data_IF_124774056193
#
_entry.id   IF_124774056193
#
_cell.length_a   1.000
_cell.length_b   1.000
_cell.length_c   1.000
_cell.angle_alpha   90.00
_cell.angle_beta   90.00
_cell.angle_gamma   90.00
#
_symmetry.space_group_name_H-M   'P 1'
#
loop_
_entity.id
_entity.type
_entity.pdbx_description
1 polymer ?
#
# COMPACT_ATOMS: atom_id res chain seq x y z
N UNK A 1 22.11 0.06 2.62
CA UNK A 1 21.38 -1.13 1.69
C UNK A 1 20.41 -0.38 1.02
N UNK A 2 20.38 -0.65 0.05
CA UNK A 2 19.20 0.12 -1.04
C UNK A 2 18.27 -0.62 -1.16
N UNK A 3 16.82 -0.51 -0.90
CA UNK A 3 15.50 -0.93 -1.73
C UNK A 3 15.00 -0.04 -2.82
N UNK A 4 15.18 -0.62 -4.00
CA UNK A 4 14.26 0.30 -5.04
C UNK A 4 13.21 -0.04 -5.27
N UNK A 5 12.03 0.96 -5.52
CA UNK A 5 10.67 0.13 -5.90
C UNK A 5 10.08 0.64 -6.84
N UNK A 6 9.49 0.25 -7.80
CA UNK A 6 8.81 0.55 -8.77
C UNK A 6 7.23 0.28 -8.84
N UNK A 7 6.33 1.37 -8.81
CA UNK A 7 4.78 1.21 -9.44
C UNK A 7 4.82 0.85 -11.23
N UNK A 8 3.58 0.47 -11.58
CA UNK A 8 3.28 0.82 -13.10
C UNK A 8 2.85 1.89 -13.36
N UNK A 9 3.20 2.97 -14.57
CA UNK A 9 2.94 4.16 -14.44
C UNK A 9 1.29 4.52 -14.54
N UNK A 10 0.54 3.64 -15.32
CA UNK A 10 -0.70 3.58 -14.74
C UNK A 10 -1.43 3.81 -13.01
N UNK A 11 -0.28 3.48 -12.56
CA UNK A 11 -0.70 3.30 -11.15
C UNK A 11 -0.89 4.84 -11.06
N UNK A 12 0.13 5.83 -11.53
CA UNK A 12 0.81 6.64 -10.66
C UNK A 12 -0.17 7.77 -11.59
N UNK A 13 -0.42 7.86 -12.12
CA UNK A 13 -0.98 9.06 -13.13
C UNK A 13 -2.66 8.70 -12.83
N UNK A 14 -3.21 7.89 -12.41
CA UNK A 14 -4.47 8.37 -11.88
C UNK A 14 -5.70 7.78 -12.38
N UNK A 15 -5.13 7.23 -14.01
CA UNK A 15 -5.84 6.83 -15.40
C UNK A 15 -6.54 5.04 -14.57
N UNK A 16 -5.65 4.38 -14.07
CA UNK A 16 -6.62 3.14 -13.90
C UNK A 16 -7.69 3.08 -12.61
N UNK A 17 -8.26 4.06 -12.00
CA UNK A 17 -8.92 3.58 -10.73
C UNK A 17 -10.53 4.14 -11.51
N UNK A 18 -10.94 2.94 -11.99
CA UNK A 18 -12.41 2.68 -12.32
C UNK A 18 -12.79 1.02 -12.02
N UNK A 19 -12.33 0.18 -11.45
CA UNK A 19 -12.99 -0.95 -10.85
C UNK A 19 -14.23 -0.39 -10.31
N UNK A 20 -15.47 -0.01 -11.37
CA UNK A 20 -16.85 -0.10 -10.12
C UNK A 20 -17.32 -1.49 -9.89
N UNK A 21 -17.50 -1.88 -8.72
CA UNK A 21 -18.56 -3.18 -8.59
C UNK A 21 -18.42 -4.65 -8.54
N UNK A 22 -18.58 -5.45 -7.66
CA UNK A 22 -19.22 -6.42 -7.24
C UNK A 22 -19.75 -7.02 -5.90
N UNK A 23 -20.50 -5.84 -5.75
CA UNK A 23 -21.64 -6.49 -4.64
C UNK A 23 -22.05 -8.22 -5.10
N UNK A 24 -21.95 -8.99 -4.69
CA UNK A 24 -22.60 -10.51 -4.59
C UNK A 24 -23.63 -10.45 -3.64
N UNK A 25 -25.22 -10.10 -3.71
CA UNK A 25 -25.81 -10.27 -2.78
C UNK A 25 -26.27 -11.67 -2.97
N UNK A 26 -26.62 -12.12 -1.82
CA UNK A 26 -27.60 -13.29 -2.15
C UNK A 26 -28.00 -14.43 -1.11
N UNK A 27 -28.43 -14.19 -0.38
CA UNK A 27 -29.63 -15.30 0.17
C UNK A 27 -30.58 -14.79 1.47
N UNK A 28 -31.38 -14.15 1.44
CA UNK A 28 -32.63 -14.51 2.27
C UNK A 28 -32.96 -15.33 2.53
N UNK A 29 -33.42 -15.52 3.85
CA UNK A 29 -34.50 -16.54 4.53
C UNK A 29 -34.88 -16.15 5.82
N UNK A 30 -36.30 -15.62 5.75
CA UNK A 30 -37.49 -15.92 7.14
C UNK A 30 -37.15 -15.17 8.30
N UNK A 31 -37.69 -14.24 8.65
CA UNK A 31 -38.30 -13.82 10.12
C UNK A 31 -39.49 -14.74 10.18
N UNK A 32 -39.83 -15.17 11.39
CA UNK A 32 -40.95 -14.20 12.25
C UNK A 32 -40.48 -13.49 13.74
N UNK A 33 -40.89 -12.23 13.77
CA UNK A 33 -41.52 -11.51 14.40
C UNK A 33 -41.50 -11.59 15.77
N UNK A 34 -40.97 -11.05 16.86
CA UNK A 34 -42.01 -9.68 17.88
C UNK A 34 -41.01 -9.48 18.98
N UNK A 35 -41.84 -8.14 19.53
CA UNK A 35 -41.30 -7.65 20.89
C UNK A 35 -40.26 -6.20 20.74
N UNK A 36 -40.65 -5.28 20.11
CA UNK A 36 -40.96 -4.15 21.02
C UNK A 36 -39.91 -4.13 22.28
N UNK A 37 -38.76 -2.89 22.19
CA UNK A 37 -38.32 -2.84 23.35
C UNK A 37 -37.26 -1.90 23.54
N UNK A 38 -37.29 -0.97 23.82
CA UNK A 38 -36.95 0.42 23.74
C UNK A 38 -35.15 0.17 23.36
N UNK A 39 -34.74 0.06 22.53
CA UNK A 39 -32.73 0.18 22.63
C UNK A 39 -33.20 1.51 21.57
N UNK A 40 -32.20 2.44 22.47
CA UNK A 40 -31.44 3.73 21.63
C UNK A 40 -30.72 3.65 20.41
N UNK A 41 -31.39 3.60 19.25
CA UNK A 41 -30.05 3.29 18.28
C UNK A 41 -28.88 3.85 17.94
N UNK A 42 -28.19 3.08 18.36
CA UNK A 42 -26.86 3.66 18.14
C UNK A 42 -26.51 3.71 16.86
N UNK A 43 -26.37 4.86 15.85
CA UNK A 43 -26.33 5.15 15.00
C UNK A 43 -24.95 4.27 14.27
N UNK A 44 -25.17 3.03 13.91
CA UNK A 44 -24.22 2.44 13.33
C UNK A 44 -23.72 3.06 12.12
N UNK A 45 -22.69 3.77 12.88
CA UNK A 45 -21.49 4.91 11.87
C UNK A 45 -21.43 3.51 10.99
N UNK A 46 -21.78 3.87 9.38
CA UNK A 46 -21.58 3.55 8.17
C UNK A 46 -19.80 3.60 8.39
N UNK A 47 -19.10 2.51 8.86
CA UNK A 47 -17.71 2.57 8.65
C UNK A 47 -17.47 2.22 7.24
N UNK A 48 -17.89 2.35 6.37
CA UNK A 48 -17.49 2.89 4.76
C UNK A 48 -15.89 3.31 5.52
N UNK A 49 -15.10 2.57 4.77
CA UNK A 49 -13.43 2.91 5.26
C UNK A 49 -13.40 4.38 5.00
N UNK A 50 -12.79 5.50 5.52
CA UNK A 50 -13.06 6.65 5.59
C UNK A 50 -11.94 7.01 3.97
N UNK A 51 -11.22 5.79 3.78
CA UNK A 51 -10.68 6.09 2.21
C UNK A 51 -11.10 5.38 1.47
N UNK A 52 -12.31 4.83 1.42
CA UNK A 52 -12.65 4.00 0.22
C UNK A 52 -13.32 5.28 -0.92
N UNK A 53 -12.73 5.06 -1.93
CA UNK A 53 -12.92 6.17 -2.75
C UNK A 53 -11.47 7.12 -3.16
N UNK A 54 -10.60 7.22 -1.90
CA UNK A 54 -9.64 8.43 -2.54
C UNK A 54 -8.69 7.46 -3.40
N UNK A 55 -8.33 8.46 -4.44
CA UNK A 55 -7.58 8.52 -5.59
C UNK A 55 -6.82 7.59 -5.38
N UNK A 56 -5.40 6.62 -6.30
CA UNK A 56 -4.29 6.48 -6.22
C UNK A 56 -3.71 7.46 -5.78
N UNK A 57 -2.77 7.05 -4.64
CA UNK A 57 -1.43 8.00 -3.88
C UNK A 57 -0.64 8.20 -4.97
N UNK A 58 -0.46 9.59 -4.87
CA UNK A 58 0.90 10.45 -5.76
C UNK A 58 2.41 9.78 -5.47
N UNK A 59 3.06 10.07 -6.43
CA UNK A 59 4.13 9.93 -6.19
C UNK A 59 4.80 10.26 -4.45
N UNK A 60 4.08 11.51 -4.07
CA UNK A 60 4.53 12.36 -2.90
C UNK A 60 4.15 11.53 -2.04
N UNK A 61 2.58 11.27 -2.09
CA UNK A 61 2.16 10.32 -0.78
C UNK A 61 2.66 9.25 -0.61
N UNK A 62 3.37 8.14 -2.07
CA UNK A 62 4.38 7.30 -1.65
C UNK A 62 5.80 7.18 -1.33
N UNK A 63 6.61 8.70 -1.46
CA UNK A 63 7.30 9.38 -0.57
C UNK A 63 7.59 9.21 1.05
N UNK A 64 5.55 10.02 1.01
CA UNK A 64 5.70 10.43 2.38
C UNK A 64 5.40 9.07 3.53
N UNK A 65 4.94 7.74 2.27
CA UNK A 65 4.52 6.45 3.60
C UNK A 65 5.60 5.90 3.30
N UNK A 66 6.62 5.94 2.43
CA UNK A 66 8.30 5.53 3.15
C UNK A 66 8.76 6.03 4.25
N UNK A 67 8.71 7.29 4.17
CA UNK A 67 9.47 7.10 5.20
C UNK A 67 8.80 7.15 6.87
N UNK A 68 7.74 6.61 6.83
CA UNK A 68 7.77 5.60 8.03
C UNK A 68 8.51 4.61 8.10
N UNK A 69 9.57 4.13 7.12
CA UNK A 69 10.45 2.64 7.13
C UNK A 69 11.99 3.15 7.38
N UNK A 70 11.95 4.97 7.01
CA UNK A 70 13.45 5.11 6.76
C UNK A 70 13.11 6.84 6.77
N UNK A 71 14.09 7.76 7.03
CA UNK A 71 14.54 9.42 7.01
C UNK A 71 15.00 9.11 5.42
N UNK A 72 15.72 8.46 4.78
CA UNK A 72 16.73 8.32 3.77
C UNK A 72 15.36 7.90 2.69
N UNK A 73 14.65 8.68 1.67
CA UNK A 73 13.92 8.28 0.48
C UNK A 73 14.55 9.54 0.16
N UNK A 74 14.33 8.68 -1.77
CA UNK A 74 14.22 9.94 -2.92
C UNK A 74 13.85 8.88 -4.14
N UNK A 75 12.90 10.10 -4.82
CA UNK A 75 12.62 9.93 -6.12
C UNK A 75 13.87 9.41 -6.99
N UNK A 76 13.85 8.86 -8.06
CA UNK A 76 15.00 8.65 -8.94
C UNK A 76 14.86 7.64 -10.29
N UNK A 77 14.31 8.57 -11.34
CA UNK A 77 14.01 8.18 -12.29
C UNK A 77 12.17 7.65 -12.24
N UNK A 78 12.57 6.42 -12.41
CA UNK A 78 11.55 5.20 -12.33
C UNK A 78 11.05 4.52 -10.97
N UNK A 79 11.69 4.98 -9.97
CA UNK A 79 11.76 4.45 -8.86
C UNK A 79 11.91 5.09 -7.64
N UNK A 80 11.41 4.53 -6.95
CA UNK A 80 11.75 5.45 -5.29
C UNK A 80 12.51 4.67 -4.45
N UNK A 81 13.69 5.03 -4.14
CA UNK A 81 15.28 4.90 -3.37
C UNK A 81 14.72 4.60 -2.09
N UNK A 82 14.99 3.82 -1.09
CA UNK A 82 14.96 3.75 0.34
C UNK A 82 16.13 2.88 0.94
N UNK A 83 17.17 4.11 1.22
CA UNK A 83 18.60 3.59 2.31
C UNK A 83 17.63 3.02 3.72
N UNK A 84 18.30 1.88 4.22
CA UNK A 84 17.56 1.04 5.01
C UNK A 84 18.71 0.40 5.97
N UNK A 85 20.04 0.60 5.59
CA UNK A 85 20.82 0.06 7.04
C UNK A 85 20.59 0.43 8.18
N UNK A 86 20.90 1.85 8.57
CA UNK A 86 20.02 2.51 9.53
C UNK A 86 18.64 2.08 10.52
N UNK A 87 17.77 1.53 9.79
CA UNK A 87 16.30 1.28 10.36
C UNK A 87 16.15 -0.13 10.71
N UNK A 88 16.55 -1.13 9.95
CA UNK A 88 16.74 -2.56 9.91
C UNK A 88 16.52 -2.76 11.23
N UNK A 89 17.28 -2.68 11.96
CA UNK A 89 16.90 -3.21 13.75
C UNK A 89 15.49 -3.20 14.19
N UNK A 90 14.97 -1.80 13.88
CA UNK A 90 13.70 -1.37 14.24
C UNK A 90 12.49 -1.94 13.86
N UNK A 91 12.59 -3.00 12.60
CA UNK A 91 11.75 -3.81 12.08
C UNK A 91 11.89 -5.32 11.96
N UNK A 92 12.97 -5.76 13.20
CA UNK A 92 13.36 -7.07 12.93
C UNK A 92 13.89 -7.59 11.70
N UNK A 93 14.98 -6.95 10.99
CA UNK A 93 15.74 -7.24 10.07
C UNK A 93 15.04 -6.70 8.86
N UNK A 94 15.67 -7.41 7.84
CA UNK A 94 15.22 -7.16 6.32
C UNK A 94 14.09 -7.79 6.49
N UNK A 95 13.86 -9.33 6.33
CA UNK A 95 12.80 -10.03 5.76
C UNK A 95 11.28 -9.68 6.27
N UNK A 96 11.31 -9.22 7.46
CA UNK A 96 9.90 -8.36 8.26
C UNK A 96 9.98 -6.97 7.83
N UNK A 97 11.11 -6.02 7.53
CA UNK A 97 10.80 -4.72 6.70
C UNK A 97 10.00 -4.94 5.53
N UNK A 98 10.41 -6.04 4.69
CA UNK A 98 10.20 -6.42 3.21
C UNK A 98 8.92 -6.53 3.31
N UNK A 99 8.30 -7.52 4.49
CA UNK A 99 7.30 -7.56 4.36
C UNK A 99 6.16 -6.72 4.73
N UNK A 100 6.48 -5.79 5.65
CA UNK A 100 5.76 -4.44 6.91
C UNK A 100 5.48 -3.72 5.40
N UNK A 101 6.54 -3.44 4.56
CA UNK A 101 6.90 -2.91 3.07
C UNK A 101 5.60 -2.82 1.79
N UNK A 102 5.69 -4.55 1.65
CA UNK A 102 4.66 -5.27 1.05
C UNK A 102 3.14 -5.32 1.34
N UNK A 103 3.14 -5.51 2.82
CA UNK A 103 1.57 -6.04 3.01
C UNK A 103 0.81 -4.35 3.82
N UNK A 104 1.98 -3.17 3.82
CA UNK A 104 1.11 -2.10 4.02
C UNK A 104 1.59 -0.75 3.12
N UNK A 105 1.52 -1.50 1.59
CA UNK A 105 2.07 -0.41 0.76
C UNK A 105 0.68 0.04 0.14
N UNK A 106 0.31 1.19 0.10
CA UNK A 106 -0.92 2.05 -0.02
C UNK A 106 -1.41 1.69 -1.92
N UNK A 107 -0.54 0.90 -2.53
CA UNK A 107 -1.17 0.35 -3.94
C UNK A 107 -0.59 -1.04 -4.07
N UNK A 108 -1.70 -1.94 -4.06
CA UNK A 108 -1.12 -3.19 -4.02
C UNK A 108 -0.72 -3.64 -5.68
N UNK A 109 -0.16 -3.09 -6.63
CA UNK A 109 0.54 -3.08 -7.55
C UNK A 109 1.73 -2.99 -7.74
N UNK A 110 2.82 -3.51 -6.75
CA UNK A 110 4.05 -2.60 -7.18
C UNK A 110 4.86 -3.87 -7.86
N UNK A 111 4.86 -3.13 -9.44
CA UNK A 111 5.17 -4.09 -10.01
C UNK A 111 6.42 -4.64 -10.03
N UNK A 112 7.92 -4.05 -9.41
CA UNK A 112 9.20 -4.23 -9.29
C UNK A 112 10.01 -3.96 -8.00
N UNK A 113 10.83 -4.80 -7.44
CA UNK A 113 11.94 -4.36 -6.17
C UNK A 113 12.84 -4.74 -6.44
N UNK A 114 14.03 -4.48 -6.18
CA UNK A 114 15.77 -4.79 -5.99
C UNK A 114 16.01 -4.41 -5.22
N UNK A 115 17.26 -4.80 -4.71
CA UNK A 115 18.13 -4.12 -3.52
C UNK A 115 19.41 -4.60 -3.76
N UNK A 116 19.71 -3.38 -3.50
CA UNK A 116 21.74 -3.55 -3.18
C UNK A 116 22.15 -3.08 -2.06
N UNK A 117 23.94 -3.07 -2.30
CA UNK A 117 24.77 -2.27 -1.02
C UNK A 117 24.97 -0.55 -1.57
N UNK A 118 24.76 0.17 -2.52
CA UNK A 118 24.54 0.91 -3.08
C UNK A 118 22.95 1.96 -3.97
N UNK A 119 22.68 2.89 -3.78
CA UNK A 119 21.23 3.31 -4.95
C UNK A 119 21.30 2.94 -6.00
N UNK A 120 22.60 3.23 -6.78
CA UNK A 120 22.59 3.25 -7.89
C UNK A 120 22.70 1.79 -8.84
N UNK A 121 23.22 0.73 -7.48
CA UNK A 121 23.17 -0.64 -8.04
C UNK A 121 21.89 -1.34 -7.79
N UNK A 122 21.02 -0.52 -6.78
CA UNK A 122 19.45 -1.27 -6.84
C UNK A 122 18.71 -0.58 -7.60
N UNK A 123 18.69 0.51 -8.23
CA UNK A 123 18.40 0.75 -9.39
C UNK A 123 18.59 0.19 -10.58
N UNK A 124 19.66 -0.37 -11.34
CA UNK A 124 20.33 -0.96 -11.90
C UNK A 124 20.03 -2.63 -11.84
N UNK A 125 20.10 -3.09 -10.74
CA UNK A 125 19.48 -4.54 -10.82
C UNK A 125 17.97 -4.18 -10.84
N UNK A 126 16.95 -3.53 -10.61
CA UNK A 126 15.27 -3.23 -10.84
C UNK A 126 15.29 -3.72 -12.24
N UNK A 127 16.15 -2.58 -13.24
CA UNK A 127 16.01 -1.94 -14.51
C UNK A 127 16.43 -3.59 -15.44
N UNK A 128 17.75 -3.89 -14.68
CA UNK A 128 17.62 -5.50 -15.47
C UNK A 128 17.66 -7.00 -14.95
N UNK A 129 15.60 -7.00 -14.16
CA UNK A 129 15.29 -7.32 -13.25
C UNK A 129 16.33 -8.46 -12.83
N UNK A 130 16.73 -8.26 -12.19
CA UNK A 130 18.04 -8.97 -10.95
C UNK A 130 17.76 -8.71 -9.66
N UNK A 131 17.60 -9.87 -8.76
CA UNK A 131 17.15 -9.86 -7.94
C UNK A 131 18.16 -10.16 -6.42
#
# INVERSE_FOLDING_TARGET
MWIALQWPLEVLTGEAAVVVGAHVGGAASALPQAEEGGRMATPEAEAGQPWAGLAAPSPEALAWWALQFTPHVAWVDEALLLEVSGTLRLWGGRRALLQQIFESNPHTDLARQAQAATSLVALACLRLRVE
#
